data_IF_150018484397
#
_entry.id   IF_150018484397
#
_cell.length_a   1.000
_cell.length_b   1.000
_cell.length_c   1.000
_cell.angle_alpha   90.00
_cell.angle_beta   90.00
_cell.angle_gamma   90.00
#
_symmetry.space_group_name_H-M   'P 1'
#
loop_
_entity.id
_entity.type
_entity.pdbx_description
1 polymer ?
#
# COMPACT_ATOMS: atom_id res chain seq x y z
N UNK A 1 0.27 -22.60 -1.92
CA UNK A 1 1.15 -21.30 -1.68
C UNK A 1 0.37 -19.32 -1.24
N UNK A 2 1.03 -18.56 -1.27
CA UNK A 2 0.42 -17.53 -0.52
C UNK A 2 -0.44 -16.77 -1.72
N UNK A 3 -0.46 -17.48 -2.71
CA UNK A 3 -1.49 -16.75 -4.04
C UNK A 3 -3.13 -17.92 -3.97
N UNK A 4 -2.67 -18.92 -3.38
CA UNK A 4 -3.90 -19.29 -3.25
C UNK A 4 -4.69 -19.12 -2.18
N UNK A 5 -5.84 -18.22 -2.91
CA UNK A 5 -6.76 -17.14 -2.17
C UNK A 5 -7.54 -17.62 -1.70
N UNK A 6 -8.17 -17.90 -0.50
CA UNK A 6 -9.19 -18.68 -0.11
C UNK A 6 -10.50 -18.06 0.08
N UNK A 7 -10.21 -16.81 0.05
CA UNK A 7 -11.80 -16.23 -0.04
C UNK A 7 -12.27 -15.11 -1.20
N UNK A 8 -12.07 -15.12 -2.76
CA UNK A 8 -12.74 -14.13 -3.21
C UNK A 8 -11.37 -13.95 -4.33
N UNK A 9 -11.53 -12.90 -5.23
CA UNK A 9 -10.82 -12.56 -6.17
C UNK A 9 -10.11 -10.92 -5.80
N UNK A 10 -8.58 -11.46 -5.97
CA UNK A 10 -7.61 -10.12 -6.29
C UNK A 10 -7.98 -9.36 -7.36
N UNK A 11 -8.41 -7.92 -6.98
CA UNK A 11 -8.73 -7.12 -8.77
C UNK A 11 -7.41 -5.93 -8.47
N UNK A 12 -6.58 -6.35 -9.42
CA UNK A 12 -5.03 -5.51 -9.03
C UNK A 12 -5.32 -4.22 -10.61
N UNK A 13 -6.53 -4.19 -10.93
CA UNK A 13 -6.78 -3.15 -12.29
C UNK A 13 -6.38 -1.77 -11.72
N UNK A 14 -5.88 -0.66 -11.99
CA UNK A 14 -5.62 0.34 -11.79
C UNK A 14 -6.68 1.43 -11.59
N UNK A 15 -7.20 2.03 -10.14
CA UNK A 15 -8.35 2.71 -10.38
C UNK A 15 -8.10 3.83 -9.87
N UNK A 16 -8.44 5.17 -10.53
CA UNK A 16 -8.28 6.44 -10.02
C UNK A 16 -9.99 6.56 -9.35
N UNK A 17 -9.70 6.35 -7.99
CA UNK A 17 -10.42 6.57 -7.02
C UNK A 17 -10.51 7.20 -5.40
N UNK A 18 -11.41 8.05 -5.35
CA UNK A 18 -10.80 8.33 -3.62
C UNK A 18 -11.36 7.20 -3.04
N UNK A 19 -10.90 7.60 -1.40
CA UNK A 19 -10.65 6.78 -0.48
C UNK A 19 -12.21 6.66 0.64
N UNK A 20 -13.30 6.02 0.05
CA UNK A 20 -14.30 6.35 1.52
C UNK A 20 -13.77 5.79 2.57
N UNK A 21 -13.94 6.34 3.55
CA UNK A 21 -13.92 6.04 5.59
C UNK A 21 -14.06 4.40 5.69
N UNK A 22 -14.37 3.10 4.79
CA UNK A 22 -14.65 2.61 5.47
C UNK A 22 -13.35 1.87 4.75
N UNK A 23 -12.77 2.11 3.80
CA UNK A 23 -11.80 1.32 2.92
C UNK A 23 -10.49 1.02 3.46
N UNK A 24 -10.04 0.42 3.12
CA UNK A 24 -8.63 -0.52 4.21
C UNK A 24 -7.12 0.70 3.48
N UNK A 25 -6.65 0.65 4.88
CA UNK A 25 -5.43 2.22 4.45
C UNK A 25 -3.93 1.35 5.20
N UNK A 26 -3.13 0.86 4.00
CA UNK A 26 -2.22 0.02 4.63
C UNK A 26 -1.21 1.30 4.83
N UNK A 27 -0.21 1.15 6.12
CA UNK A 27 0.44 2.19 6.04
C UNK A 27 1.84 1.40 6.26
N UNK A 28 2.70 1.89 5.77
CA UNK A 28 4.14 0.91 6.02
C UNK A 28 4.77 2.14 6.50
N UNK A 29 5.88 2.09 7.88
CA UNK A 29 7.23 2.61 7.87
C UNK A 29 8.36 1.60 8.19
N UNK A 30 9.56 1.61 7.63
CA UNK A 30 11.05 0.67 7.35
C UNK A 30 10.40 -0.87 6.98
N UNK A 31 10.37 -1.91 7.99
CA UNK A 31 10.09 -2.82 7.72
C UNK A 31 8.76 -3.34 8.29
N UNK A 32 7.64 -2.40 8.64
CA UNK A 32 6.77 -2.69 9.58
C UNK A 32 5.62 -2.40 8.87
N UNK A 33 4.57 -2.92 8.91
CA UNK A 33 3.23 -2.83 8.30
C UNK A 33 2.34 -2.21 9.37
N UNK A 34 1.41 -1.30 9.67
CA UNK A 34 0.83 -0.85 11.03
C UNK A 34 -0.76 -1.60 10.95
N UNK A 35 -0.74 -2.20 11.82
CA UNK A 35 -2.01 -3.31 12.39
C UNK A 35 -2.25 -3.42 13.45
N UNK A 36 -3.98 -3.53 13.73
CA UNK A 36 -4.62 -3.27 14.94
C UNK A 36 -4.90 -4.52 15.29
N UNK A 37 -5.97 -4.71 16.26
CA UNK A 37 -6.25 -6.20 16.65
C UNK A 37 -7.80 -5.69 16.29
N UNK A 38 -8.33 -6.76 15.88
CA UNK A 38 -10.45 -6.69 16.58
C UNK A 38 -10.16 -7.66 17.59
N UNK A 39 -11.93 -7.21 18.40
CA UNK A 39 -12.29 -8.17 19.38
C UNK A 39 -11.69 -9.05 19.40
N UNK A 40 -11.68 -9.96 18.44
CA UNK A 40 -11.31 -11.43 18.82
C UNK A 40 -9.67 -11.61 18.58
N UNK A 41 -8.66 -10.72 18.56
CA UNK A 41 -7.23 -10.81 18.60
C UNK A 41 -7.15 -11.00 17.06
N UNK A 42 -7.46 -10.90 16.25
CA UNK A 42 -6.75 -10.93 14.81
C UNK A 42 -6.38 -9.58 14.48
N UNK A 43 -5.36 -9.86 13.55
CA UNK A 43 -4.48 -8.64 12.53
C UNK A 43 -5.66 -8.02 11.55
N UNK A 44 -5.66 -6.62 11.96
CA UNK A 44 -6.29 -6.07 10.71
C UNK A 44 -5.60 -4.61 10.53
N UNK A 45 -6.07 -4.18 9.24
CA UNK A 45 -5.18 -2.69 8.93
C UNK A 45 -6.42 -1.87 9.41
N UNK A 46 -5.99 -0.59 9.44
CA UNK A 46 -6.96 0.56 9.35
C UNK A 46 -8.10 1.06 8.92
N UNK A 47 -8.75 1.73 8.91
CA UNK A 47 -9.58 2.33 8.00
C UNK A 47 -8.57 3.63 7.25
N UNK A 48 -8.89 3.81 6.20
CA UNK A 48 -8.94 5.58 5.74
C UNK A 48 -9.39 6.27 6.56
N UNK A 49 -10.63 5.81 6.96
CA UNK A 49 -11.34 7.58 7.83
C UNK A 49 -10.25 7.23 9.03
N UNK A 50 -9.90 6.39 9.94
CA UNK A 50 -8.89 6.04 10.94
C UNK A 50 -7.60 7.18 10.39
N UNK A 51 -6.98 6.54 9.88
CA UNK A 51 -5.90 7.11 9.19
C UNK A 51 -5.67 9.01 8.67
N UNK A 52 -6.75 8.82 8.38
CA UNK A 52 -7.15 10.99 8.10
C UNK A 52 -7.16 11.84 9.54
N UNK A 53 -8.08 10.77 10.66
CA UNK A 53 -7.67 11.54 11.52
C UNK A 53 -7.27 11.55 12.55
N UNK A 54 -6.33 10.51 12.36
CA UNK A 54 -4.65 10.13 12.89
C UNK A 54 -4.13 11.27 12.55
N UNK A 55 -3.88 11.24 11.23
CA UNK A 55 -2.33 12.55 10.59
C UNK A 55 -2.66 13.27 10.55
N UNK A 56 -3.70 14.43 11.08
CA UNK A 56 -4.33 15.67 11.32
C UNK A 56 -3.66 16.47 10.29
N UNK A 57 -3.31 16.14 9.20
CA UNK A 57 -2.28 17.04 8.27
C UNK A 57 -2.75 16.03 6.95
N UNK A 58 -4.02 15.62 6.98
CA UNK A 58 -4.44 15.26 5.25
C UNK A 58 -4.24 15.64 3.93
N UNK A 59 -4.59 16.95 4.32
CA UNK A 59 -4.72 18.45 3.49
C UNK A 59 -3.29 18.50 2.60
N UNK A 60 -1.60 18.51 3.88
CA UNK A 60 -0.70 19.15 3.40
C UNK A 60 -0.06 18.36 2.40
N UNK A 61 -0.72 16.82 2.30
CA UNK A 61 0.08 16.05 0.99
C UNK A 61 -0.56 16.51 -0.35
N UNK A 62 -1.56 17.12 -0.42
CA UNK A 62 -2.18 17.73 -2.15
C UNK A 62 -2.97 16.86 -2.08
N UNK A 63 -3.77 15.70 -1.08
CA UNK A 63 -4.78 14.79 -1.35
C UNK A 63 -3.84 13.60 -2.26
N UNK A 64 -2.51 13.29 -2.04
CA UNK A 64 -2.09 12.46 -2.57
C UNK A 64 -1.56 11.39 -1.36
N UNK A 65 -2.00 11.55 0.08
CA UNK A 65 -1.70 11.11 0.89
C UNK A 65 -2.55 9.20 0.87
N UNK A 66 -3.51 8.92 0.24
CA UNK A 66 -4.08 7.66 -0.03
C UNK A 66 -4.27 7.24 -1.55
N UNK A 67 -3.14 6.02 -2.10
CA UNK A 67 -3.41 5.60 -3.53
C UNK A 67 -3.98 4.46 -3.36
N UNK A 68 -4.94 3.99 -3.87
CA UNK A 68 -5.21 3.12 -4.63
C UNK A 68 -4.66 1.75 -5.32
N UNK A 69 -4.95 0.77 -4.75
CA UNK A 69 -3.53 -0.50 -4.78
C UNK A 69 -4.44 -1.64 -5.56
N UNK A 70 -5.81 -1.91 -4.84
CA UNK A 70 -6.14 -3.29 -5.50
C UNK A 70 -7.60 -3.21 -4.54
N UNK A 71 -8.64 -4.14 -5.00
CA UNK A 71 -9.55 -4.24 -4.45
C UNK A 71 -9.44 -5.68 -4.26
N UNK A 72 -9.88 -6.55 -2.63
CA UNK A 72 -9.96 -7.87 -2.16
C UNK A 72 -10.97 -7.99 -1.35
N UNK A 73 -11.90 -8.79 -1.52
CA UNK A 73 -12.92 -9.39 -0.34
C UNK A 73 -14.11 -8.06 -0.66
N UNK A 74 -14.44 -7.55 -1.43
CA UNK A 74 -15.33 -6.69 -1.41
C UNK A 74 -14.98 -5.27 -0.45
N UNK A 75 -13.62 -4.96 -0.29
CA UNK A 75 -13.04 -3.87 0.27
C UNK A 75 -11.73 -3.22 -0.81
N UNK A 76 -12.05 -1.54 -0.94
CA UNK A 76 -10.68 -1.36 -1.39
C UNK A 76 -9.62 -1.35 -0.40
N UNK A 77 -8.30 -1.28 -1.08
CA UNK A 77 -7.13 -0.90 -0.52
C UNK A 77 -6.25 0.02 -0.80
N UNK A 78 -6.12 1.04 0.27
CA UNK A 78 -4.95 2.50 -0.34
C UNK A 78 -3.31 2.31 0.65
N UNK A 79 -2.93 2.80 -0.13
CA UNK A 79 -1.48 2.34 0.90
C UNK A 79 -0.87 4.32 0.74
N UNK A 80 -1.09 3.99 1.99
CA UNK A 80 -0.31 5.32 2.53
C UNK A 80 0.98 5.74 2.04
N UNK A 81 0.90 7.10 1.65
CA UNK A 81 2.38 7.77 1.53
C UNK A 81 3.03 8.71 1.84
N UNK A 82 2.22 9.14 3.15
CA UNK A 82 2.50 10.55 4.53
C UNK A 82 3.52 9.37 5.43
N UNK A 83 4.43 10.39 5.82
CA UNK A 83 4.97 10.23 6.64
C UNK A 83 4.22 10.31 8.09
N UNK A 84 4.51 9.23 8.85
CA UNK A 84 3.58 8.85 10.04
C UNK A 84 3.29 9.83 10.85
N UNK A 85 2.07 9.57 11.11
CA UNK A 85 1.62 10.48 12.46
C UNK A 85 1.70 9.61 13.63
N UNK A 86 1.20 10.07 14.73
CA UNK A 86 0.67 8.98 15.83
C UNK A 86 -0.60 8.15 15.89
N UNK A 87 -0.10 6.98 16.12
CA UNK A 87 -1.41 6.25 15.54
C UNK A 87 -1.95 6.01 17.67
N UNK A 88 -3.35 5.14 17.91
CA UNK A 88 -3.41 4.67 18.74
C UNK A 88 -2.67 3.72 19.30
N UNK A 89 -2.31 3.72 20.47
CA UNK A 89 -2.01 2.26 21.41
C UNK A 89 -2.13 1.06 20.58
N UNK A 90 -3.16 0.83 20.52
CA UNK A 90 -4.32 -0.19 20.18
C UNK A 90 -3.38 -0.37 18.10
N UNK A 91 -2.94 0.16 17.95
CA UNK A 91 -2.14 0.10 16.80
C UNK A 91 -0.64 -0.36 16.83
N UNK A 92 0.29 -1.15 16.42
CA UNK A 92 1.75 -1.45 16.19
C UNK A 92 2.31 -1.41 14.92
N UNK A 93 3.52 -1.31 14.75
CA UNK A 93 4.03 -1.44 13.00
C UNK A 93 4.61 -3.13 12.96
N UNK A 94 3.71 -4.04 12.92
CA UNK A 94 3.97 -5.23 12.21
C UNK A 94 4.93 -5.48 11.65
N UNK A 95 6.25 -6.32 12.12
CA UNK A 95 7.12 -6.63 10.94
C UNK A 95 6.86 -8.00 9.97
N UNK A 96 7.03 -7.61 8.64
CA UNK A 96 6.15 -8.03 7.73
C UNK A 96 6.08 -9.95 8.08
N UNK A 97 7.00 -10.37 8.12
CA UNK A 97 7.53 -11.89 8.31
C UNK A 97 6.14 -12.42 9.79
N UNK A 98 5.90 -11.45 10.91
CA UNK A 98 4.89 -11.67 11.71
C UNK A 98 3.50 -11.94 10.63
N UNK A 99 3.49 -11.71 10.24
CA UNK A 99 2.30 -11.68 9.47
C UNK A 99 1.72 -13.16 9.07
N UNK A 100 2.35 -13.72 8.63
CA UNK A 100 2.49 -15.21 8.15
C UNK A 100 2.18 -16.00 9.05
N UNK A 101 2.21 -15.63 10.69
CA UNK A 101 2.21 -16.85 11.54
C UNK A 101 0.89 -16.16 12.18
N UNK A 102 0.36 -15.27 12.13
CA UNK A 102 -1.00 -14.50 12.92
C UNK A 102 -1.97 -14.78 12.27
N UNK A 103 -2.10 -14.14 10.93
CA UNK A 103 -3.29 -13.98 9.96
C UNK A 103 -3.60 -15.27 8.70
N UNK A 104 -4.56 -14.64 8.70
CA UNK A 104 -5.17 -15.50 7.23
C UNK A 104 -4.48 -14.96 5.53
N UNK A 105 -4.62 -16.12 4.84
CA UNK A 105 -3.63 -15.61 3.50
C UNK A 105 -3.94 -14.25 3.21
N UNK A 106 -5.01 -14.21 3.32
CA UNK A 106 -5.88 -12.89 2.22
C UNK A 106 -5.06 -11.93 3.05
N UNK A 107 -4.85 -11.31 4.26
CA UNK A 107 -4.35 -10.50 4.84
C UNK A 107 -2.81 -10.35 4.43
N UNK A 108 -1.87 -11.29 4.19
CA UNK A 108 -0.85 -12.00 4.23
C UNK A 108 -0.26 -11.26 2.88
N UNK A 109 -1.42 -11.41 1.88
CA UNK A 109 -1.28 -11.48 0.76
C UNK A 109 -1.13 -9.87 0.08
N UNK A 110 -2.37 -9.48 0.24
CA UNK A 110 -2.62 -7.95 0.69
C UNK A 110 -1.66 -7.30 1.19
N UNK A 111 -0.76 -7.33 2.27
CA UNK A 111 0.14 -6.39 2.49
C UNK A 111 1.34 -7.04 2.13
N UNK A 112 1.48 -7.56 1.44
CA UNK A 112 2.91 -8.21 0.59
C UNK A 112 2.78 -7.51 -0.41
N UNK A 113 1.45 -7.25 -1.50
CA UNK A 113 1.10 -7.01 -2.14
C UNK A 113 1.29 -5.04 -2.38
N UNK A 114 0.42 -4.64 -1.31
CA UNK A 114 1.06 -3.49 -0.82
C UNK A 114 2.30 -2.60 -0.74
N UNK A 115 3.52 -4.16 0.11
CA UNK A 115 4.42 -3.85 -0.17
C UNK A 115 5.54 -3.42 -0.81
N UNK A 116 5.30 -4.26 -1.80
CA UNK A 116 5.96 -4.24 -3.39
C UNK A 116 5.69 -3.15 -4.31
N UNK A 117 4.32 -2.12 -3.69
CA UNK A 117 3.95 -1.31 -4.58
C UNK A 117 4.82 0.40 -3.64
N UNK A 118 4.75 -0.08 -2.54
CA UNK A 118 5.29 0.77 -1.75
C UNK A 118 6.86 1.09 -1.85
N UNK A 119 7.07 -0.14 -2.21
CA UNK A 119 9.16 -0.21 -2.20
C UNK A 119 9.23 0.35 -3.77
N UNK A 120 8.10 0.26 -4.55
CA UNK A 120 8.24 0.09 -5.77
C UNK A 120 7.71 1.94 -6.15
N UNK A 121 7.25 2.90 -5.64
CA UNK A 121 6.64 4.24 -5.39
C UNK A 121 8.26 4.69 -4.46
N UNK A 122 8.24 4.25 -3.54
CA UNK A 122 9.67 4.99 -2.70
C UNK A 122 10.50 5.31 -3.71
N UNK A 123 11.28 3.96 -4.37
CA UNK A 123 12.43 3.67 -5.21
C UNK A 123 12.54 4.83 -6.41
N UNK A 124 11.12 5.33 -7.19
CA UNK A 124 11.06 5.40 -8.22
C UNK A 124 10.08 7.07 -8.26
N UNK A 125 10.72 7.87 -6.94
CA UNK A 125 10.69 9.39 -6.48
C UNK A 125 11.15 10.31 -7.30
N UNK A 126 11.98 9.68 -7.87
CA UNK A 126 13.25 10.45 -8.56
C UNK A 126 13.43 9.79 -10.14
N UNK A 127 13.20 10.34 -11.03
CA UNK A 127 13.44 9.63 -12.65
C UNK A 127 14.85 9.88 -12.47
N UNK A 128 15.19 7.87 -12.86
CA UNK A 128 16.63 7.29 -13.20
C UNK A 128 17.57 7.67 -14.52
N UNK A 129 16.55 8.76 -15.54
CA UNK A 129 17.56 9.01 -16.62
C UNK A 129 17.60 10.22 -16.51
N UNK A 130 17.06 11.61 -15.39
CA UNK A 130 17.88 12.95 -15.39
C UNK A 130 17.82 13.56 -14.00
N UNK A 131 17.19 12.63 -13.32
CA UNK A 131 17.07 13.11 -11.79
C UNK A 131 15.96 13.83 -11.17
N UNK A 132 15.04 14.37 -12.19
CA UNK A 132 14.06 15.00 -11.68
C UNK A 132 13.14 14.21 -10.77
N UNK A 133 12.01 15.09 -9.90
CA UNK A 133 10.79 14.43 -9.30
C UNK A 133 9.63 13.95 -10.32
N UNK A 134 9.71 12.68 -10.22
CA UNK A 134 8.21 12.10 -10.72
C UNK A 134 6.60 12.53 -10.22
N UNK A 135 6.05 12.19 -10.85
CA UNK A 135 4.58 12.76 -10.66
C UNK A 135 3.56 11.01 -10.97
N UNK A 136 2.64 10.86 -10.18
CA UNK A 136 1.93 10.08 -10.59
C UNK A 136 0.68 10.49 -11.95
N UNK A 137 0.94 9.14 -12.74
CA UNK A 137 -0.65 9.47 -13.79
C UNK A 137 -1.65 8.82 -13.49
N UNK A 138 -3.14 9.71 -13.83
CA UNK A 138 -4.12 9.31 -13.67
C UNK A 138 -4.61 8.61 -14.09
N UNK A 139 -4.13 7.59 -15.25
CA UNK A 139 -4.76 7.03 -16.68
C UNK A 139 -4.70 5.37 -15.81
N UNK A 140 -3.30 5.43 -15.64
CA UNK A 140 -2.14 3.78 -15.23
C UNK A 140 -1.31 4.00 -14.06
N UNK A 141 -1.14 2.81 -13.58
CA UNK A 141 -0.12 2.85 -12.39
C UNK A 141 1.01 2.76 -12.94
N UNK A 142 1.37 4.14 -13.11
CA UNK A 142 2.95 4.76 -13.43
C UNK A 142 3.38 6.08 -12.86
N UNK A 143 4.36 6.42 -12.64
CA UNK A 143 5.29 7.72 -12.79
C UNK A 143 5.68 8.03 -13.97
N UNK A 144 5.40 8.90 -13.86
CA UNK A 144 6.00 9.95 -15.03
C UNK A 144 6.91 11.31 -14.96
N UNK A 145 8.20 11.20 -15.47
CA UNK A 145 9.06 12.41 -15.37
C UNK A 145 8.25 13.60 -16.38
N UNK A 146 8.27 14.70 -15.63
CA UNK A 146 7.62 15.70 -16.23
C UNK A 146 8.69 16.46 -17.37
N UNK A 147 9.91 16.50 -16.85
CA UNK A 147 11.25 16.81 -17.37
C UNK A 147 11.47 16.19 -18.70
N UNK A 148 11.68 14.87 -18.54
CA UNK A 148 12.36 13.93 -19.91
C UNK A 148 11.25 13.19 -20.63
N UNK A 149 9.67 13.01 -20.28
CA UNK A 149 8.78 12.24 -20.29
C UNK A 149 9.05 10.84 -20.21
N UNK A 150 9.68 10.34 -19.48
CA UNK A 150 10.35 8.81 -18.91
C UNK A 150 9.00 8.90 -17.96
N UNK A 151 8.74 7.28 -18.57
CA UNK A 151 7.32 6.81 -18.25
C UNK A 151 8.27 4.91 -17.06
N UNK A 152 7.70 5.17 -15.82
CA UNK A 152 7.98 4.00 -14.92
C UNK A 152 6.84 3.10 -14.42
N UNK A 153 6.93 2.02 -14.84
CA UNK A 153 5.71 0.92 -14.26
C UNK A 153 6.31 0.02 -13.45
N UNK A 154 5.48 -0.33 -12.34
CA UNK A 154 5.91 -1.55 -11.48
C UNK A 154 6.56 -2.39 -12.12
N UNK A 155 7.51 -3.35 -12.00
CA UNK A 155 8.45 -4.28 -12.62
C UNK A 155 7.70 -5.42 -11.86
N UNK A 156 7.82 -6.89 -12.66
CA UNK A 156 8.06 -7.95 -11.90
C UNK A 156 9.48 -8.46 -11.99
N UNK A 157 9.69 -8.88 -11.05
CA UNK A 157 11.21 -9.79 -10.83
C UNK A 157 11.47 -11.09 -10.26
N UNK A 158 10.97 -11.87 -11.34
CA UNK A 158 10.81 -13.24 -11.52
C UNK A 158 12.18 -13.78 -10.81
N UNK A 159 12.70 -14.60 -9.88
CA UNK A 159 13.32 -15.34 -9.28
C UNK A 159 13.06 -16.90 -9.78
N UNK A 160 14.18 -17.54 -10.33
CA UNK A 160 13.91 -18.97 -10.75
C UNK A 160 15.09 -19.74 -9.58
N UNK A 161 15.01 -20.92 -9.38
CA UNK A 161 16.34 -21.46 -8.69
C UNK A 161 16.01 -23.38 -9.29
N UNK A 162 16.98 -23.19 -9.67
CA UNK A 162 17.77 -24.61 -10.60
C UNK A 162 18.15 -25.60 -9.71
N UNK A 163 17.63 -26.65 -9.60
CA UNK A 163 17.82 -27.41 -8.69
C UNK A 163 18.78 -28.62 -9.59
#
# INVERSE_FOLDING_TARGET
MLQDLTFGKLENEFRNIQPADEDLAVCIRGNGILLGRDGEGKLQFPTCGQVRDWSGNWDQWGGEGLRYVFRMQDRNYFLWMGEGGDCPEEYSYEAARMLRELNSKDVCFGAMTAWHLYNWYRCNRFCGNCGAKTVHDDRERMVRCPDCGNLIFPRISPAVIEA
#
